data_IF_184914174033
#
_entry.id   IF_184914174033
#
_cell.length_a   1.000
_cell.length_b   1.000
_cell.length_c   1.000
_cell.angle_alpha   90.00
_cell.angle_beta   90.00
_cell.angle_gamma   90.00
#
_symmetry.space_group_name_H-M   'P 1'
#
loop_
_entity.id
_entity.type
_entity.pdbx_description
1 polymer ?
#
# COMPACT_ATOMS: atom_id res chain seq x y z
N UNK A 1 4.93 42.91 4.61
CA UNK A 1 3.90 42.50 4.64
C UNK A 1 3.19 40.86 4.15
N UNK A 2 3.83 40.65 3.00
CA UNK A 2 3.59 39.73 1.87
C UNK A 2 4.36 38.41 2.30
N UNK A 3 5.58 37.94 2.57
CA UNK A 3 6.68 36.73 2.48
C UNK A 3 5.47 36.00 4.17
N UNK A 4 5.06 36.62 4.61
CA UNK A 4 4.59 35.60 6.02
C UNK A 4 3.05 35.17 5.47
N UNK A 5 2.47 35.69 4.76
CA UNK A 5 1.07 35.63 4.19
C UNK A 5 1.56 34.52 2.72
N UNK A 6 2.36 34.06 2.31
CA UNK A 6 2.53 33.29 1.12
C UNK A 6 3.67 31.89 1.88
N UNK A 7 3.95 31.89 3.09
CA UNK A 7 4.39 30.88 4.06
C UNK A 7 3.28 30.06 4.57
N UNK A 8 2.45 31.08 5.28
CA UNK A 8 1.47 30.69 6.04
C UNK A 8 0.54 29.98 4.68
N UNK A 9 0.21 30.23 3.61
CA UNK A 9 -0.59 29.73 2.31
C UNK A 9 0.01 28.31 1.97
N UNK A 10 1.30 28.11 1.74
CA UNK A 10 2.15 27.13 1.79
C UNK A 10 2.19 26.41 2.50
N UNK A 11 2.34 26.60 3.52
CA UNK A 11 2.38 25.57 4.68
C UNK A 11 0.38 25.06 5.17
N UNK A 12 -0.87 25.63 5.06
CA UNK A 12 -1.93 25.60 4.71
C UNK A 12 -1.80 24.12 3.65
N UNK A 13 -1.62 24.65 2.52
CA UNK A 13 -1.89 23.82 1.45
C UNK A 13 -1.49 22.10 1.39
N UNK A 14 0.25 22.26 2.19
CA UNK A 14 0.80 20.99 2.41
C UNK A 14 0.57 20.07 3.37
N UNK A 15 -0.16 20.94 4.70
CA UNK A 15 -1.33 20.59 5.36
C UNK A 15 -2.63 19.94 4.94
N UNK A 16 -3.22 20.77 4.12
CA UNK A 16 -4.46 19.51 3.83
C UNK A 16 -3.84 18.68 2.45
N UNK A 17 -2.56 18.70 1.88
CA UNK A 17 -2.29 17.46 1.06
C UNK A 17 -2.22 16.82 1.91
N UNK A 18 -1.48 16.60 2.66
CA UNK A 18 -0.74 15.60 3.72
C UNK A 18 -2.30 14.74 4.26
N UNK A 19 -3.50 15.54 4.63
CA UNK A 19 -4.28 14.88 5.44
C UNK A 19 -5.33 13.88 4.46
N UNK A 20 -5.30 14.78 3.16
CA UNK A 20 -5.71 13.94 2.06
C UNK A 20 -5.21 13.04 2.16
N UNK A 21 -4.46 12.77 1.39
CA UNK A 21 -3.26 11.17 0.99
C UNK A 21 -3.42 10.39 2.41
N UNK A 22 -3.46 10.97 3.95
CA UNK A 22 -3.13 10.07 5.04
C UNK A 22 -4.87 9.17 5.06
N UNK A 23 -5.74 9.54 4.81
CA UNK A 23 -7.43 9.28 4.58
C UNK A 23 -7.30 8.34 3.30
N UNK A 24 -7.06 8.45 2.17
CA UNK A 24 -6.94 7.65 1.18
C UNK A 24 -6.12 6.27 1.24
N UNK A 25 -5.05 6.49 1.88
CA UNK A 25 -4.19 5.40 2.76
C UNK A 25 -4.97 4.64 4.13
N UNK A 26 -6.20 4.75 4.88
CA UNK A 26 -6.89 4.63 5.65
C UNK A 26 -7.96 3.98 5.18
N UNK A 27 -8.42 4.78 3.78
CA UNK A 27 -9.45 3.76 2.89
C UNK A 27 -9.06 3.18 2.15
N UNK A 28 -8.06 2.65 1.98
CA UNK A 28 -7.16 1.46 1.25
C UNK A 28 -6.88 0.34 1.96
N UNK A 29 -6.28 0.81 3.64
CA UNK A 29 -6.26 -0.34 4.27
C UNK A 29 -7.26 -0.90 4.94
N UNK A 30 -8.42 -0.31 5.37
CA UNK A 30 -9.74 -0.95 6.09
C UNK A 30 -10.08 -1.96 5.55
N UNK A 31 -10.31 -2.31 4.49
CA UNK A 31 -10.64 -3.76 3.81
C UNK A 31 -10.09 -4.88 3.52
N UNK A 32 -8.78 -4.29 3.83
CA UNK A 32 -7.36 -4.81 4.26
C UNK A 32 -7.21 -5.44 5.67
N UNK A 33 -7.88 -4.81 6.38
CA UNK A 33 -7.28 -5.26 8.03
C UNK A 33 -5.94 -4.80 8.24
N UNK A 34 -5.35 -3.64 7.83
CA UNK A 34 -4.04 -3.49 7.85
C UNK A 34 -4.47 -2.39 8.66
N UNK A 35 -3.35 -2.79 9.74
CA UNK A 35 -3.55 -1.38 11.22
C UNK A 35 -2.29 -0.34 10.27
N UNK A 36 -2.64 0.93 11.55
CA UNK A 36 -1.40 1.76 11.16
C UNK A 36 -0.50 1.86 11.42
N UNK A 37 -0.31 0.29 12.73
CA UNK A 37 0.79 0.27 13.21
C UNK A 37 1.97 -0.56 12.42
N UNK A 38 1.21 -1.16 11.64
CA UNK A 38 1.77 -1.68 10.74
C UNK A 38 2.23 -1.44 9.54
N UNK A 39 1.48 -0.39 9.02
CA UNK A 39 1.98 0.68 7.79
C UNK A 39 3.03 1.32 8.50
N UNK A 40 3.04 1.93 9.36
CA UNK A 40 4.62 2.69 10.46
C UNK A 40 5.68 1.62 10.12
N UNK A 41 5.54 0.80 10.98
CA UNK A 41 6.73 -0.76 10.58
C UNK A 41 7.04 -0.76 9.76
N UNK A 42 6.44 -0.96 8.49
CA UNK A 42 6.63 -1.05 6.91
C UNK A 42 7.19 -0.27 6.31
N UNK A 43 6.77 1.19 6.56
CA UNK A 43 7.46 1.81 6.26
C UNK A 43 8.88 2.00 6.68
N UNK A 44 9.30 2.03 8.25
CA UNK A 44 10.10 2.51 8.98
C UNK A 44 11.22 1.06 8.49
N UNK A 45 10.71 0.11 7.59
CA UNK A 45 11.84 -1.26 7.69
C UNK A 45 12.30 -0.51 6.27
N UNK A 46 11.09 -0.12 5.06
CA UNK A 46 11.25 0.15 3.91
C UNK A 46 12.46 1.13 3.58
N UNK A 47 12.24 2.68 4.42
CA UNK A 47 13.25 3.76 4.30
C UNK A 47 14.37 3.92 5.59
N UNK A 48 14.24 2.99 6.38
CA UNK A 48 15.42 2.89 7.87
C UNK A 48 15.11 4.20 8.37
N UNK A 49 14.07 4.03 8.59
CA UNK A 49 13.10 5.52 9.61
C UNK A 49 12.77 4.87 11.05
N UNK A 50 12.05 6.36 11.88
CA UNK A 50 11.49 5.75 13.05
C UNK A 50 10.43 6.49 13.13
N UNK A 51 9.68 6.72 12.17
CA UNK A 51 8.06 7.37 12.13
C UNK A 51 7.21 6.57 13.26
N UNK A 52 6.81 7.76 14.13
CA UNK A 52 5.89 7.46 14.82
C UNK A 52 4.36 7.28 14.74
N UNK A 53 4.28 8.56 14.02
CA UNK A 53 2.90 8.86 13.57
C UNK A 53 3.03 9.00 12.05
N UNK A 54 1.70 9.43 10.83
CA UNK A 54 1.83 9.64 9.37
C UNK A 54 2.53 10.84 9.39
N UNK A 55 2.37 11.95 10.48
CA UNK A 55 2.81 13.26 10.48
C UNK A 55 4.32 13.43 10.34
N UNK A 56 5.08 12.34 10.64
CA UNK A 56 6.45 12.31 10.63
C UNK A 56 6.64 11.56 8.94
N UNK A 57 5.73 11.60 8.32
CA UNK A 57 6.12 10.83 7.16
C UNK A 57 6.45 12.08 6.19
N UNK A 58 7.47 11.71 4.86
CA UNK A 58 7.14 12.84 4.02
C UNK A 58 5.77 12.20 3.13
N UNK A 59 5.65 13.68 2.32
CA UNK A 59 4.45 12.87 1.19
C UNK A 59 4.93 12.15 0.42
N UNK A 60 6.17 12.16 -0.06
CA UNK A 60 6.87 11.50 -1.02
C UNK A 60 6.94 9.84 -0.23
N UNK A 61 7.11 9.68 0.75
CA UNK A 61 6.85 7.96 1.17
C UNK A 61 5.29 7.93 1.55
N UNK A 62 4.61 9.01 1.97
CA UNK A 62 3.46 8.61 2.11
C UNK A 62 2.50 7.85 0.56
N UNK A 63 2.96 8.84 -0.59
CA UNK A 63 2.45 8.54 -1.89
C UNK A 63 3.10 6.60 -2.41
N UNK A 64 4.08 6.68 -1.68
CA UNK A 64 4.62 5.23 -2.13
C UNK A 64 4.35 3.99 -1.32
N UNK A 65 3.40 4.19 0.59
CA UNK A 65 2.63 4.13 0.72
C UNK A 65 1.46 3.21 0.04
N UNK A 66 1.14 4.61 0.14
CA UNK A 66 -0.25 4.23 -0.92
C UNK A 66 -0.49 3.47 -1.91
N UNK A 67 0.71 3.21 -2.96
CA UNK A 67 0.87 2.44 -3.82
C UNK A 67 1.37 0.82 -3.59
N UNK A 68 1.93 0.85 -2.64
CA UNK A 68 1.86 -0.70 -1.76
C UNK A 68 0.51 -1.08 -1.32
N UNK A 69 -0.12 -0.56 -0.48
CA UNK A 69 -1.84 -0.71 -0.52
C UNK A 69 -2.62 -1.18 -2.02
N UNK A 70 -2.30 -0.02 -3.12
CA UNK A 70 -3.12 -0.32 -3.97
C UNK A 70 -3.05 -1.43 -4.64
N UNK A 71 -1.78 -1.93 -4.99
CA UNK A 71 -1.46 -3.40 -5.19
C UNK A 71 -1.65 -4.35 -4.45
N UNK A 72 -1.97 -4.37 -2.97
CA UNK A 72 -2.64 -5.18 -2.27
C UNK A 72 -3.63 -5.72 -2.31
N UNK A 73 -4.61 -4.43 -2.40
CA UNK A 73 -6.38 -4.24 -2.71
C UNK A 73 -6.24 -4.90 -4.01
N UNK A 74 -5.73 -4.25 -5.39
CA UNK A 74 -6.16 -4.47 -6.19
C UNK A 74 -5.96 -6.42 -6.54
N UNK A 75 -4.56 -6.66 -5.65
CA UNK A 75 -4.37 -8.34 -6.09
C UNK A 75 -5.53 -9.37 -5.13
N UNK A 76 -6.12 -8.84 -3.82
CA UNK A 76 -7.41 -9.25 -2.97
C UNK A 76 -8.41 -9.14 -3.70
N UNK A 77 -8.57 -8.04 -4.85
CA UNK A 77 -9.93 -8.17 -5.26
C UNK A 77 -10.22 -8.40 -6.79
N UNK A 78 -8.81 -9.10 -7.42
CA UNK A 78 -9.17 -9.66 -8.66
C UNK A 78 -8.95 -11.49 -8.53
N UNK A 79 -8.50 -11.45 -7.58
CA UNK A 79 -7.70 -13.20 -7.23
C UNK A 79 -8.77 -14.21 -6.90
N UNK A 80 -9.94 -13.19 -6.12
CA UNK A 80 -11.33 -14.13 -5.97
C UNK A 80 -11.05 -15.45 -4.92
N UNK A 81 -9.69 -15.17 -4.33
CA UNK A 81 -8.94 -16.34 -3.13
C UNK A 81 -8.98 -16.08 -1.50
N UNK A 82 -9.07 -16.20 -1.13
CA UNK A 82 -8.89 -16.63 0.68
C UNK A 82 -7.40 -15.38 0.59
N UNK A 83 -7.07 -14.85 2.06
CA UNK A 83 -5.82 -14.45 2.44
C UNK A 83 -4.85 -15.38 2.50
N UNK A 84 -5.30 -16.87 2.95
CA UNK A 84 -4.11 -17.57 3.04
C UNK A 84 -4.10 -17.98 1.73
N UNK A 85 -4.60 -18.11 0.68
CA UNK A 85 -4.10 -18.53 -0.55
C UNK A 85 -2.88 -17.52 -0.91
N UNK A 86 -3.38 -16.52 -0.99
CA UNK A 86 -2.88 -14.96 -1.38
C UNK A 86 -1.18 -15.22 -0.74
N UNK A 87 -0.90 -15.42 0.67
CA UNK A 87 0.21 -14.91 1.26
C UNK A 87 0.98 -16.45 1.25
N UNK A 88 0.50 -17.58 0.80
CA UNK A 88 0.90 -18.97 0.49
C UNK A 88 1.77 -18.28 -0.85
N UNK A 89 0.93 -17.69 -2.00
CA UNK A 89 1.46 -17.74 -3.04
C UNK A 89 2.73 -16.50 -2.97
N UNK A 90 2.52 -15.48 -2.38
CA UNK A 90 3.53 -14.86 -1.80
C UNK A 90 4.58 -15.02 -1.81
N UNK A 91 4.73 -16.14 -0.43
CA UNK A 91 5.60 -16.76 0.29
C UNK A 91 6.62 -17.64 -0.63
N UNK A 92 6.07 -18.40 -1.60
CA UNK A 92 6.64 -19.08 -2.61
C UNK A 92 7.07 -18.40 -3.52
N UNK A 93 7.03 -17.27 -4.06
CA UNK A 93 6.88 -16.45 -4.72
C UNK A 93 8.51 -15.60 -4.19
N UNK A 94 8.37 -15.33 -3.30
CA UNK A 94 9.84 -14.31 -2.51
C UNK A 94 10.47 -15.14 -1.79
N UNK A 95 10.24 -16.55 -1.38
CA UNK A 95 10.95 -17.51 -0.68
C UNK A 95 11.15 -17.43 0.69
N UNK A 96 10.13 -16.10 1.40
CA UNK A 96 9.99 -15.63 2.57
C UNK A 96 8.39 -16.27 3.42
N UNK A 97 8.75 -16.76 4.94
CA UNK A 97 7.04 -17.05 5.27
C UNK A 97 6.11 -15.27 5.43
N UNK A 98 5.56 -15.70 4.79
CA UNK A 98 4.01 -14.14 4.30
C UNK A 98 2.65 -14.93 4.84
N UNK A 99 2.59 -14.28 6.12
CA UNK A 99 1.37 -14.84 7.21
C UNK A 99 0.38 -13.70 7.15
N UNK A 100 0.47 -12.77 6.68
CA UNK A 100 -0.69 -11.31 6.43
C UNK A 100 -0.12 -10.14 5.14
N UNK A 101 -1.19 -9.73 4.91
CA UNK A 101 -1.05 -8.51 4.14
C UNK A 101 0.07 -7.43 5.01
N UNK A 102 0.19 -7.10 6.22
CA UNK A 102 1.05 -6.10 6.53
C UNK A 102 2.97 -6.49 6.16
N UNK A 103 2.64 -7.97 6.10
CA UNK A 103 4.30 -8.67 5.29
C UNK A 103 4.20 -7.64 3.91
N UNK A 104 3.27 -7.87 3.18
CA UNK A 104 3.21 -7.46 1.69
C UNK A 104 3.59 -5.90 1.77
N UNK A 105 3.36 -5.23 2.56
CA UNK A 105 3.78 -3.66 2.24
C UNK A 105 5.00 -3.31 2.15
N UNK A 106 5.85 -4.36 2.45
CA UNK A 106 7.51 -3.76 2.24
C UNK A 106 8.08 -3.87 0.61
N UNK A 107 8.82 -3.35 0.34
CA UNK A 107 9.08 -2.75 -1.13
C UNK A 107 9.72 -3.89 -1.80
N UNK A 108 10.36 -5.01 -1.53
CA UNK A 108 10.74 -6.19 -1.78
C UNK A 108 9.86 -6.85 -2.19
N UNK A 109 8.68 -7.11 -1.98
CA UNK A 109 7.41 -7.60 -2.16
C UNK A 109 6.93 -7.35 -3.43
N UNK A 110 7.00 -5.58 -3.97
CA UNK A 110 6.19 -4.77 -4.78
C UNK A 110 6.13 -5.75 -6.26
N UNK A 111 7.27 -6.11 -6.51
CA UNK A 111 7.44 -6.59 -8.02
C UNK A 111 6.78 -7.74 -7.92
N UNK A 112 6.57 -8.82 -7.29
CA UNK A 112 6.18 -10.29 -6.99
C UNK A 112 4.30 -10.21 -6.94
N UNK A 113 4.18 -9.09 -6.18
CA UNK A 113 2.48 -8.96 -6.09
C UNK A 113 1.98 -7.94 -7.28
N UNK A 114 3.30 -6.77 -8.30
CA UNK A 114 2.85 -6.92 -9.72
C UNK A 114 2.33 -8.05 -10.70
N UNK A 115 3.63 -8.79 -10.45
CA UNK A 115 3.64 -10.37 -11.43
C UNK A 115 1.98 -11.17 -11.27
N UNK A 116 1.75 -11.67 -9.61
CA UNK A 116 0.40 -11.98 -9.30
C UNK A 116 -0.55 -11.36 -9.83
N UNK A 117 -0.72 -9.89 -9.66
CA UNK A 117 -1.94 -9.42 -10.51
C UNK A 117 -1.66 -9.44 -11.79
N UNK A 118 -0.95 -9.36 -13.12
CA UNK A 118 -0.94 -9.79 -14.26
C UNK A 118 -1.21 -10.89 -14.63
N UNK A 119 -0.70 -12.01 -13.77
CA UNK A 119 -1.63 -13.52 -13.58
C UNK A 119 -2.86 -13.77 -13.54
N UNK A 120 -3.21 -13.17 -12.08
CA UNK A 120 -4.93 -13.06 -12.35
C UNK A 120 -5.90 -12.56 -13.03
N UNK A 121 -5.23 -11.03 -14.07
CA UNK A 121 -5.72 -10.61 -14.76
C UNK A 121 -5.52 -11.77 -16.36
N UNK A 122 -4.87 -12.56 -16.15
CA UNK A 122 -5.05 -13.38 -17.73
C UNK A 122 -5.61 -14.45 -17.60
N UNK A 123 -5.86 -15.44 -15.85
CA UNK A 123 -6.83 -15.89 -15.90
C UNK A 123 -8.33 -15.70 -15.71
N UNK A 124 -8.62 -14.36 -15.30
CA UNK A 124 -10.26 -13.52 -15.87
C UNK A 124 -10.44 -13.75 -16.98
N UNK A 125 -9.84 -13.54 -17.72
CA UNK A 125 -9.83 -13.19 -19.72
C UNK A 125 -10.05 -14.56 -20.43
N UNK A 126 -9.85 -15.71 -19.23
CA UNK A 126 -9.56 -16.99 -19.82
C UNK A 126 -11.41 -17.15 -19.80
N UNK A 127 -12.00 -16.53 -19.09
CA UNK A 127 -13.56 -17.11 -18.65
C UNK A 127 -14.79 -16.07 -19.30
N UNK A 128 -14.59 -15.45 -20.83
CA UNK A 128 -16.05 -14.94 -21.48
C UNK A 128 -16.65 -15.99 -21.94
N UNK A 129 -16.01 -16.99 -22.72
CA UNK A 129 -16.34 -17.96 -23.77
C UNK A 129 -16.54 -19.70 -23.56
N UNK A 130 -16.78 -19.67 -22.52
CA UNK A 130 -17.57 -21.42 -22.45
C UNK A 130 -18.70 -21.40 -22.56
N UNK A 131 -19.38 -21.50 -23.38
CA UNK A 131 -21.31 -21.65 -23.60
C UNK A 131 -20.78 -23.47 -24.46
#
# INVERSE_FOLDING_TARGET
MNLFIKKSQGKLQNDAHLHDIINEIKELANPLWISSVSMLQAHNKNFNTKATTFNDITISDLRDLKVSLSLIYAAKKISRTSIEELNQRLSIQSGKKITSYEDWLLHENRGIIYEMIDEFRKTEWKHPDSK
#
